data_IF_828060154822
#
_entry.id   IF_828060154822
#
_cell.length_a   1.000
_cell.length_b   1.000
_cell.length_c   1.000
_cell.angle_alpha   90.00
_cell.angle_beta   90.00
_cell.angle_gamma   90.00
#
_symmetry.space_group_name_H-M   'P 1'
#
loop_
_entity.id
_entity.type
_entity.pdbx_description
1 polymer ?
#
# COMPACT_ATOMS: atom_id res chain seq x y z
N UNK A 1 24.64 -0.84 -21.63
CA UNK A 1 24.90 -2.09 -20.70
C UNK A 1 23.14 -2.34 -20.79
N UNK A 2 23.16 -3.42 -19.66
CA UNK A 2 21.89 -4.16 -19.52
C UNK A 2 21.63 -3.77 -18.03
N UNK A 3 20.80 -3.07 -18.08
CA UNK A 3 20.79 -3.03 -16.30
C UNK A 3 19.99 -4.54 -15.85
N UNK A 4 20.92 -4.63 -14.51
CA UNK A 4 20.29 -5.66 -14.05
C UNK A 4 19.47 -5.56 -13.66
N UNK A 5 18.63 -6.73 -13.47
CA UNK A 5 17.20 -7.14 -12.65
C UNK A 5 17.20 -6.83 -11.22
N UNK A 6 17.06 -5.99 -10.24
CA UNK A 6 17.13 -6.19 -9.14
C UNK A 6 16.66 -7.23 -8.44
N UNK A 7 17.66 -7.70 -7.31
CA UNK A 7 17.51 -8.87 -6.71
C UNK A 7 16.08 -8.46 -6.04
N UNK A 8 15.15 -10.09 -5.12
CA UNK A 8 14.48 -9.89 -4.21
C UNK A 8 14.48 -8.53 -2.84
N UNK A 9 15.31 -9.16 -2.17
CA UNK A 9 16.48 -7.97 -1.01
C UNK A 9 16.01 -6.38 -1.75
N UNK A 10 16.25 -6.35 -2.68
CA UNK A 10 16.75 -4.73 -2.96
C UNK A 10 15.41 -4.26 -3.22
N UNK A 11 14.49 -5.22 -4.19
CA UNK A 11 13.04 -4.82 -4.11
C UNK A 11 12.32 -4.59 -2.48
N UNK A 12 12.32 -5.34 -1.64
CA UNK A 12 11.72 -5.50 -0.51
C UNK A 12 12.61 -4.03 -0.03
N UNK A 13 13.62 -3.86 -0.34
CA UNK A 13 14.32 -2.30 0.54
C UNK A 13 13.77 -1.41 -0.38
N UNK A 14 13.35 -1.06 -1.24
CA UNK A 14 12.60 -0.31 -1.76
C UNK A 14 11.61 0.13 -1.55
N UNK A 15 10.24 -1.24 -1.22
CA UNK A 15 8.85 -0.85 -0.50
C UNK A 15 8.87 -0.28 0.72
N UNK A 16 10.13 -0.79 1.66
CA UNK A 16 10.37 -0.03 2.90
C UNK A 16 10.73 1.39 3.18
N UNK A 17 12.00 1.79 2.00
CA UNK A 17 11.77 2.88 2.09
C UNK A 17 10.76 4.37 1.68
N UNK A 18 10.26 3.36 0.07
CA UNK A 18 8.67 4.07 0.50
C UNK A 18 7.48 4.59 1.35
N UNK A 19 7.61 3.17 1.61
CA UNK A 19 6.68 2.99 3.11
C UNK A 19 7.40 4.06 4.01
N UNK A 20 8.41 4.50 4.58
CA UNK A 20 8.71 4.92 5.40
C UNK A 20 8.59 6.46 4.97
N UNK A 21 8.34 7.23 3.95
CA UNK A 21 7.94 8.43 3.39
C UNK A 21 7.01 8.73 4.02
N UNK A 22 5.71 7.83 4.32
CA UNK A 22 4.01 7.77 4.42
C UNK A 22 4.03 8.42 5.52
N UNK A 23 4.95 8.29 6.51
CA UNK A 23 4.73 8.89 7.93
C UNK A 23 4.82 10.81 8.11
N UNK A 24 5.51 11.05 7.41
CA UNK A 24 5.60 12.58 7.52
C UNK A 24 4.61 12.84 6.47
N UNK A 25 3.71 12.49 5.22
CA UNK A 25 2.77 12.91 4.50
C UNK A 25 1.64 12.76 5.10
N UNK A 26 1.14 11.64 6.51
CA UNK A 26 0.08 11.70 7.34
C UNK A 26 -0.21 12.66 8.17
N UNK A 27 0.80 13.15 8.16
CA UNK A 27 1.46 14.05 9.70
C UNK A 27 0.88 15.69 9.20
N UNK A 28 1.78 15.81 8.32
CA UNK A 28 1.78 17.46 7.74
C UNK A 28 1.21 17.51 6.34
N UNK A 29 -0.40 18.12 6.59
CA UNK A 29 -1.24 18.67 5.01
C UNK A 29 -0.32 19.46 4.00
N UNK A 30 0.98 20.47 4.70
CA UNK A 30 1.33 20.57 3.47
C UNK A 30 1.90 19.68 2.64
N UNK A 31 2.74 18.53 3.13
CA UNK A 31 4.11 17.83 2.20
C UNK A 31 2.88 16.67 1.68
N UNK A 32 1.76 16.38 2.56
CA UNK A 32 0.76 15.76 1.95
C UNK A 32 0.33 15.96 0.33
N UNK A 33 -0.39 17.38 0.28
CA UNK A 33 -0.81 18.05 -0.74
C UNK A 33 0.65 17.44 -2.17
N UNK A 34 1.79 18.12 -1.70
CA UNK A 34 2.80 18.27 -2.78
C UNK A 34 3.11 17.03 -3.17
N UNK A 35 3.54 15.90 -1.90
CA UNK A 35 4.59 14.63 -2.26
C UNK A 35 3.53 13.59 -2.26
N UNK A 36 2.33 13.28 -2.23
CA UNK A 36 1.86 12.34 -1.71
C UNK A 36 1.41 11.31 -3.13
N UNK A 37 1.35 12.37 -4.01
CA UNK A 37 1.24 11.48 -5.55
C UNK A 37 2.73 10.37 -5.77
N UNK A 38 3.73 11.37 -5.96
CA UNK A 38 5.24 10.85 -5.90
C UNK A 38 5.29 9.23 -5.06
N UNK A 39 5.38 9.67 -3.58
CA UNK A 39 5.59 8.69 -2.97
C UNK A 39 4.76 7.96 -3.38
N UNK A 40 3.38 7.66 -3.65
CA UNK A 40 2.62 7.02 -3.93
C UNK A 40 3.04 6.14 -5.05
N UNK A 41 3.57 6.56 -6.21
CA UNK A 41 4.37 5.94 -7.38
C UNK A 41 5.23 5.40 -7.37
N UNK A 42 5.94 5.82 -6.06
CA UNK A 42 7.38 4.92 -6.09
C UNK A 42 6.87 3.40 -5.38
N UNK A 43 6.13 3.78 -3.80
CA UNK A 43 5.31 2.68 -3.43
C UNK A 43 5.08 1.35 -4.18
N UNK A 44 3.94 1.70 -4.97
CA UNK A 44 2.99 1.25 -6.10
C UNK A 44 3.99 -0.01 -6.69
N UNK A 45 5.23 1.17 -7.55
CA UNK A 45 6.05 0.26 -8.36
C UNK A 45 6.39 -1.01 -7.22
N UNK A 46 7.09 -0.40 -6.03
CA UNK A 46 8.05 -1.37 -5.73
C UNK A 46 7.11 -2.45 -4.83
N UNK A 47 5.51 -2.81 -4.54
CA UNK A 47 4.50 -3.25 -4.79
C UNK A 47 4.30 -4.33 -5.88
N UNK A 48 4.08 -3.86 -7.25
CA UNK A 48 3.93 -4.52 -8.66
C UNK A 48 5.25 -5.46 -8.67
N UNK A 49 6.41 -5.34 -8.28
CA UNK A 49 7.54 -6.04 -8.44
C UNK A 49 7.33 -7.31 -7.54
N UNK A 50 7.00 -7.02 -6.06
CA UNK A 50 6.73 -7.76 -5.34
C UNK A 50 5.96 -9.16 -5.67
N UNK A 51 4.53 -8.30 -6.28
CA UNK A 51 3.21 -9.41 -6.75
C UNK A 51 3.22 -10.73 -6.68
N UNK A 52 4.77 -11.59 -7.24
CA UNK A 52 4.77 -12.76 -7.09
C UNK A 52 5.56 -13.00 -5.71
N UNK A 53 5.56 -12.40 -4.48
CA UNK A 53 6.86 -13.21 -3.80
C UNK A 53 5.93 -12.42 -2.28
N UNK A 54 5.27 -13.67 -2.00
CA UNK A 54 4.61 -13.27 -0.98
C UNK A 54 5.06 -12.67 -0.04
N UNK A 55 6.44 -13.73 0.63
CA UNK A 55 7.58 -13.80 1.80
C UNK A 55 7.65 -12.36 2.17
N UNK A 56 8.32 -12.05 0.75
CA UNK A 56 8.88 -10.24 0.95
C UNK A 56 7.85 -9.00 1.01
N UNK A 57 6.44 -9.59 0.43
CA UNK A 57 5.64 -8.60 1.09
C UNK A 57 5.33 -8.74 2.56
N UNK A 58 5.20 -9.78 3.27
CA UNK A 58 5.11 -10.15 3.95
C UNK A 58 6.06 -9.87 5.25
N UNK A 59 6.79 -9.89 4.55
CA UNK A 59 8.41 -9.37 5.47
C UNK A 59 8.32 -7.85 5.72
N UNK A 60 7.76 -6.98 5.01
CA UNK A 60 7.46 -5.52 5.46
C UNK A 60 7.11 -5.20 6.85
N UNK A 61 7.43 -4.67 7.37
CA UNK A 61 7.40 -3.94 8.92
C UNK A 61 6.08 -2.97 8.71
N UNK A 62 5.46 -2.66 9.68
CA UNK A 62 5.24 -0.88 9.45
C UNK A 62 3.90 -0.89 8.62
N UNK A 63 2.83 -2.15 8.15
CA UNK A 63 1.89 -2.58 7.46
C UNK A 63 0.77 -1.36 7.64
N UNK A 64 0.65 -1.32 8.62
CA UNK A 64 -0.45 -0.11 9.43
C UNK A 64 -0.45 1.29 8.54
N UNK A 65 1.13 1.36 8.54
CA UNK A 65 1.10 2.45 7.93
C UNK A 65 0.88 3.36 6.63
N UNK A 66 1.23 1.95 5.49
CA UNK A 66 1.12 1.76 4.63
C UNK A 66 -0.64 1.73 4.23
N UNK A 67 -1.65 1.04 5.34
CA UNK A 67 -3.02 1.38 5.18
C UNK A 67 -3.78 2.37 5.63
N UNK A 68 -3.06 3.44 6.51
CA UNK A 68 -3.31 4.44 6.61
C UNK A 68 -3.55 5.64 5.55
N UNK A 69 -2.02 5.70 4.76
CA UNK A 69 -1.65 6.42 3.78
C UNK A 69 -2.67 6.14 1.94
N UNK A 70 -3.03 4.79 1.55
CA UNK A 70 -3.97 4.06 1.42
C UNK A 70 -5.45 4.65 1.35
N UNK A 71 -6.29 4.61 2.99
CA UNK A 71 -7.42 5.06 3.08
C UNK A 71 -7.25 6.27 3.12
N UNK A 72 -6.12 7.18 3.55
CA UNK A 72 -6.33 8.47 3.33
C UNK A 72 -6.24 9.03 1.74
N UNK A 73 -5.72 8.08 0.94
CA UNK A 73 -5.13 8.55 -0.60
C UNK A 73 -6.68 8.21 -1.39
N UNK A 74 -7.16 6.95 -1.01
CA UNK A 74 -8.29 6.77 -1.79
C UNK A 74 -9.69 7.82 -1.10
N UNK A 75 -10.05 7.95 0.14
CA UNK A 75 -10.81 9.34 0.22
C UNK A 75 -9.89 10.61 0.05
N UNK A 76 -9.48 11.13 -0.03
CA UNK A 76 -9.15 12.17 -0.91
C UNK A 76 -8.35 12.52 -2.03
N UNK A 77 -8.30 11.73 -2.72
CA UNK A 77 -7.66 11.38 -3.98
C UNK A 77 -8.30 10.70 -5.31
N UNK A 78 -9.79 10.69 -5.60
CA UNK A 78 -10.53 10.09 -5.87
C UNK A 78 -9.72 9.43 -7.64
N UNK A 79 -9.15 10.26 -8.52
CA UNK A 79 -8.17 9.65 -9.46
C UNK A 79 -7.36 9.01 -9.55
N UNK A 80 -6.83 8.71 -7.98
CA UNK A 80 -6.04 7.70 -7.89
C UNK A 80 -6.84 6.33 -7.94
N UNK A 81 -7.99 5.81 -7.54
CA UNK A 81 -8.46 4.90 -7.22
C UNK A 81 -8.02 3.52 -8.08
N UNK A 82 -8.06 3.47 -9.21
CA UNK A 82 -7.69 2.46 -10.25
C UNK A 82 -6.04 2.22 -9.64
N UNK A 83 -5.47 2.51 -9.53
CA UNK A 83 -4.03 2.42 -8.84
C UNK A 83 -3.94 2.03 -7.28
N UNK A 84 -4.81 2.80 -6.85
CA UNK A 84 -5.40 1.99 -5.41
C UNK A 84 -5.59 0.97 -5.17
N UNK A 85 -6.44 0.52 -6.29
CA UNK A 85 -7.09 -0.86 -6.38
C UNK A 85 -5.86 -1.75 -6.82
N UNK A 86 -5.40 -1.76 -7.91
CA UNK A 86 -4.11 -1.99 -8.26
C UNK A 86 -3.16 -2.57 -7.00
N UNK A 87 -2.93 -1.87 -6.07
CA UNK A 87 -1.90 -2.15 -4.74
C UNK A 87 -2.82 -2.66 -3.64
N UNK A 88 -3.88 -2.75 -3.60
CA UNK A 88 -4.65 -3.37 -2.78
C UNK A 88 -4.79 -4.77 -2.84
N UNK A 89 -5.12 -4.63 -4.32
CA UNK A 89 -5.52 -6.35 -4.39
C UNK A 89 -4.34 -7.46 -4.78
N UNK A 90 -3.03 -6.27 -4.52
CA UNK A 90 -1.52 -7.12 -4.20
C UNK A 90 -1.48 -7.53 -2.43
N UNK A 91 -1.50 -6.49 -2.21
CA UNK A 91 -1.58 -6.31 -0.59
C UNK A 91 -2.43 -7.65 0.03
N UNK A 92 -3.78 -7.34 -0.18
CA UNK A 92 -5.01 -8.29 0.22
C UNK A 92 -4.88 -9.85 -0.08
N UNK A 93 -4.09 -10.46 -0.87
CA UNK A 93 -3.41 -11.70 -1.01
C UNK A 93 -2.91 -12.05 0.22
N UNK A 94 -2.12 -11.14 0.93
CA UNK A 94 -1.45 -11.77 1.77
C UNK A 94 -2.22 -11.07 3.61
N UNK A 95 -1.98 -12.70 3.72
CA UNK A 95 -2.89 -12.62 5.57
C UNK A 95 -2.18 -11.53 6.27
N UNK A 96 -0.72 -11.93 6.34
CA UNK A 96 -0.28 -10.54 7.50
C UNK A 96 -0.93 -8.94 7.19
N UNK A 97 -0.94 -9.03 6.01
CA UNK A 97 -1.69 -7.61 5.43
C UNK A 97 -3.19 -7.44 6.10
N UNK A 98 -4.14 -7.97 5.27
CA UNK A 98 -5.05 -8.17 5.67
C UNK A 98 -5.43 -8.05 7.66
N UNK A 99 -4.76 -8.97 8.20
CA UNK A 99 -4.67 -8.50 9.27
C UNK A 99 -4.26 -7.22 10.25
N UNK A 100 -3.21 -6.76 9.58
CA UNK A 100 -2.95 -5.38 9.33
C UNK A 100 -3.75 -4.13 9.31
N UNK A 101 -4.86 -5.00 8.50
CA UNK A 101 -6.08 -3.80 8.42
C UNK A 101 -6.62 -4.26 9.31
N UNK A 102 -7.53 -5.11 9.36
CA UNK A 102 -8.13 -5.39 11.00
C UNK A 102 -7.84 -4.53 11.80
N UNK A 103 -6.27 -5.13 12.59
CA UNK A 103 -6.41 -5.08 14.03
C UNK A 103 -6.01 -3.34 13.68
N UNK A 104 -6.42 -2.80 12.93
CA UNK A 104 -6.13 -0.96 13.49
C UNK A 104 -7.03 -0.44 13.50
N UNK A 105 -7.06 0.04 14.91
CA UNK A 105 -8.86 1.15 14.84
C UNK A 105 -8.92 2.27 14.15
N UNK A 106 -8.36 2.72 13.71
CA UNK A 106 -8.43 3.85 12.74
C UNK A 106 -9.16 3.24 11.13
N UNK A 107 -8.91 2.62 11.03
CA UNK A 107 -9.25 1.89 9.31
C UNK A 107 -10.45 1.92 9.09
N UNK A 108 -10.38 2.58 8.32
CA UNK A 108 -12.45 2.43 8.09
C UNK A 108 -12.08 1.96 6.16
N UNK A 109 -13.21 0.49 6.12
CA UNK A 109 -13.08 -0.16 4.66
C UNK A 109 -13.88 1.00 3.81
N UNK A 110 -14.52 1.84 4.25
CA UNK A 110 -15.57 2.71 3.27
C UNK A 110 -14.31 4.35 2.78
N UNK A 111 -13.16 4.11 3.42
CA UNK A 111 -12.25 5.05 2.87
C UNK A 111 -11.58 4.63 1.41
N UNK A 112 -11.54 3.12 1.26
CA UNK A 112 -11.41 2.60 -0.04
C UNK A 112 -12.41 2.70 -1.33
N UNK A 113 -11.43 1.97 -2.54
CA UNK A 113 -12.73 2.09 -3.78
C UNK A 113 -13.65 0.70 -3.62
N UNK A 114 -14.29 0.70 -4.16
CA UNK A 114 -15.72 0.66 -3.89
C UNK A 114 -15.31 -1.36 -4.26
N UNK A 115 -14.90 -1.59 -5.35
CA UNK A 115 -14.89 -2.91 -5.88
C UNK A 115 -13.16 -3.47 -4.16
N UNK A 116 -12.84 -2.90 -4.16
CA UNK A 116 -11.78 -3.02 -2.83
C UNK A 116 -12.90 -3.43 -1.66
N UNK A 117 -13.85 -2.61 -1.20
CA UNK A 117 -14.81 -2.54 -0.50
C UNK A 117 -15.35 -4.18 -0.30
N UNK A 118 -15.63 -4.51 -1.46
CA UNK A 118 -16.86 -5.66 -2.03
C UNK A 118 -16.06 -7.29 -1.62
N UNK A 119 -14.64 -6.76 -2.43
CA UNK A 119 -13.78 -8.47 -2.04
C UNK A 119 -13.41 -8.15 -0.96
N UNK A 120 -12.94 -7.17 0.02
CA UNK A 120 -12.46 -7.16 1.31
C UNK A 120 -13.14 -7.73 2.07
N UNK A 121 -14.66 -7.92 2.18
CA UNK A 121 -16.04 -8.12 2.60
C UNK A 121 -15.88 -10.12 2.38
N UNK A 122 -15.49 -10.02 1.29
CA UNK A 122 -15.74 -11.58 1.03
C UNK A 122 -14.78 -12.28 1.74
N UNK A 123 -13.43 -11.64 1.91
CA UNK A 123 -12.27 -12.38 2.11
C UNK A 123 -12.40 -12.19 3.77
N UNK A 124 -12.58 -11.50 4.17
CA UNK A 124 -12.82 -11.65 5.80
C UNK A 124 -13.62 -12.51 6.15
N UNK A 125 -14.93 -12.90 5.43
CA UNK A 125 -15.77 -13.76 6.05
C UNK A 125 -15.68 -15.57 5.52
N UNK A 126 -14.30 -15.41 4.73
CA UNK A 126 -13.54 -17.01 5.12
C UNK A 126 -12.56 -17.12 5.87
#
# INVERSE_FOLDING_TARGET
>A
MALKDPTLQEKTVRLEVARDKFKPLLQDPRLWENGCEETFSEFRRACVHLRKDSESLDAVDQKQVVWRFLCKLSRERKPFWGRCEEVLGILMTSDPWMKAFVDDPEMNLHDLPSNIVKEFGERCEE
#
